data_IF_434604827024
#
_entry.id   IF_434604827024
#
_cell.length_a   1.000
_cell.length_b   1.000
_cell.length_c   1.000
_cell.angle_alpha   90.00
_cell.angle_beta   90.00
_cell.angle_gamma   90.00
#
_symmetry.space_group_name_H-M   'P 1'
#
loop_
_entity.id
_entity.type
_entity.pdbx_description
1 polymer ?
#
# COMPACT_ATOMS: atom_id res chain seq x y z
N UNK A 1 8.87 -7.55 -13.66
CA UNK A 1 8.00 -7.29 -14.17
C UNK A 1 7.76 -6.82 -15.72
N UNK A 2 7.19 -7.33 -16.46
CA UNK A 2 6.74 -6.07 -17.45
C UNK A 2 5.49 -5.51 -17.79
N UNK A 3 4.83 -4.44 -18.59
CA UNK A 3 4.08 -3.27 -18.14
C UNK A 3 2.06 -4.50 -18.63
N UNK A 4 2.82 -5.85 -19.34
CA UNK A 4 1.82 -6.46 -19.49
C UNK A 4 1.34 -7.17 -17.46
N UNK A 5 2.32 -7.89 -16.86
CA UNK A 5 1.89 -7.91 -15.99
C UNK A 5 1.61 -7.36 -14.88
N UNK A 6 1.80 -5.81 -15.07
CA UNK A 6 1.61 -5.29 -14.02
C UNK A 6 -0.34 -5.00 -14.64
N UNK A 7 -0.39 -5.00 -15.91
CA UNK A 7 -2.06 -4.99 -16.59
C UNK A 7 -2.48 -6.31 -15.83
N UNK A 8 -2.28 -7.56 -15.77
CA UNK A 8 -2.58 -8.49 -15.41
C UNK A 8 -2.81 -8.22 -13.56
N UNK A 9 -1.76 -7.85 -13.26
CA UNK A 9 -2.08 -7.77 -11.85
C UNK A 9 -3.37 -6.82 -11.77
N UNK A 10 -3.47 -6.00 -12.07
CA UNK A 10 -4.52 -4.86 -11.79
C UNK A 10 -6.11 -5.20 -11.90
N UNK A 11 -5.72 -6.08 -13.24
CA UNK A 11 -7.21 -6.56 -13.87
C UNK A 11 -7.44 -7.63 -12.80
N UNK A 12 -6.84 -8.82 -12.21
CA UNK A 12 -7.16 -9.66 -10.97
C UNK A 12 -7.46 -8.61 -9.69
N UNK A 13 -7.29 -7.58 -9.41
CA UNK A 13 -7.31 -7.01 -8.43
C UNK A 13 -8.70 -6.68 -8.58
N UNK A 14 -9.44 -5.77 -9.71
CA UNK A 14 -10.72 -5.15 -10.14
C UNK A 14 -11.57 -6.41 -10.31
N UNK A 15 -11.09 -7.35 -10.96
CA UNK A 15 -12.24 -8.26 -10.46
C UNK A 15 -12.53 -9.35 -9.51
N UNK A 16 -11.66 -8.74 -7.94
CA UNK A 16 -11.59 -10.00 -7.08
C UNK A 16 -13.06 -9.15 -6.84
N UNK A 17 -14.19 -10.25 -5.81
CA UNK A 17 -15.27 -10.22 -5.76
C UNK A 17 -15.06 -10.24 -3.80
N UNK A 18 -15.07 -9.35 -3.41
CA UNK A 18 -15.22 -8.92 -1.92
C UNK A 18 -16.57 -9.14 -0.92
N UNK A 19 -16.37 -9.08 -0.07
CA UNK A 19 -17.54 -9.70 1.54
C UNK A 19 -18.31 -8.46 1.83
N UNK A 20 -19.89 -8.33 1.69
CA UNK A 20 -20.50 -7.63 1.99
C UNK A 20 -19.87 -5.95 2.92
N UNK A 21 -18.92 -6.28 3.78
CA UNK A 21 -18.38 -5.59 4.67
C UNK A 21 -17.19 -5.04 4.21
N UNK A 22 -17.10 -4.87 3.12
CA UNK A 22 -15.84 -4.70 2.31
C UNK A 22 -15.62 -3.41 0.92
N UNK A 23 -15.23 -3.37 0.77
CA UNK A 23 -15.35 -2.77 -1.00
C UNK A 23 -14.00 -2.91 -1.86
N UNK A 24 -13.95 -3.05 -2.59
CA UNK A 24 -12.99 -3.11 -4.23
C UNK A 24 -13.22 -1.85 -4.41
N UNK A 25 -12.70 -0.72 -3.98
CA UNK A 25 -12.46 0.61 -4.69
C UNK A 25 -11.21 -0.03 -5.85
N UNK A 26 -11.60 -0.61 -6.56
CA UNK A 26 -10.14 -1.38 -8.03
C UNK A 26 -11.23 -2.01 -8.65
N UNK A 27 -12.73 -2.84 -8.58
CA UNK A 27 -13.91 -3.06 -9.52
C UNK A 27 -13.77 -2.57 -10.64
N UNK A 28 -13.66 -3.59 -11.62
CA UNK A 28 -13.61 -3.02 -13.15
C UNK A 28 -15.47 -2.99 -13.35
N UNK A 29 -16.67 -3.23 -12.28
CA UNK A 29 -17.62 -3.28 -12.69
C UNK A 29 -18.02 -1.62 -12.65
N UNK A 30 -17.53 -1.02 -12.02
CA UNK A 30 -17.57 0.64 -11.81
C UNK A 30 -16.60 1.39 -12.37
N UNK A 31 -17.08 2.79 -13.21
CA UNK A 31 -16.41 3.00 -14.15
C UNK A 31 -15.54 4.14 -13.15
N UNK A 32 -16.52 4.39 -12.13
CA UNK A 32 -15.63 5.70 -10.97
C UNK A 32 -14.28 4.80 -10.37
N UNK A 33 -13.87 3.81 -10.72
CA UNK A 33 -12.84 3.14 -10.03
C UNK A 33 -11.77 2.68 -11.23
N UNK A 34 -11.63 3.07 -12.65
CA UNK A 34 -10.81 3.51 -13.23
C UNK A 34 -9.27 4.65 -12.99
N UNK A 35 -9.63 5.31 -12.53
CA UNK A 35 -9.01 6.32 -11.81
C UNK A 35 -7.78 6.11 -11.04
N UNK A 36 -8.47 5.05 -9.71
CA UNK A 36 -7.56 4.02 -9.24
C UNK A 36 -6.77 3.14 -9.65
N UNK A 37 -7.33 2.48 -10.91
CA UNK A 37 -6.76 1.57 -11.24
C UNK A 37 -5.30 2.14 -11.82
N UNK A 38 -5.78 3.10 -13.09
CA UNK A 38 -4.66 4.17 -13.40
C UNK A 38 -3.75 4.36 -12.77
N UNK A 39 -3.82 5.41 -11.32
CA UNK A 39 -3.26 5.52 -10.25
C UNK A 39 -2.02 4.48 -10.08
N UNK A 40 -2.80 3.26 -9.58
CA UNK A 40 -2.00 1.78 -8.95
C UNK A 40 -1.41 0.92 -10.21
N UNK A 41 -1.55 1.49 -11.20
CA UNK A 41 -0.72 1.07 -12.53
C UNK A 41 0.50 1.62 -12.41
N UNK A 42 0.30 3.23 -12.48
CA UNK A 42 1.16 4.38 -12.20
C UNK A 42 1.93 4.30 -11.19
N UNK A 43 2.20 4.03 -10.46
CA UNK A 43 3.28 3.37 -9.18
C UNK A 43 3.75 2.39 -9.38
N UNK A 44 2.68 1.29 -9.70
CA UNK A 44 4.21 0.05 -10.51
C UNK A 44 5.32 0.61 -11.18
N UNK A 45 4.78 1.17 -12.48
CA UNK A 45 5.33 1.86 -13.28
C UNK A 45 6.62 2.13 -12.86
N UNK A 46 6.08 3.22 -11.80
CA UNK A 46 7.49 4.13 -11.31
C UNK A 46 8.45 2.96 -10.44
N UNK A 47 7.76 2.45 -9.72
CA UNK A 47 8.32 1.79 -9.04
C UNK A 47 9.05 0.38 -9.75
N UNK A 48 8.91 -0.05 -10.55
CA UNK A 48 9.72 -0.46 -11.34
C UNK A 48 10.82 -0.05 -12.21
N UNK A 49 11.05 0.98 -12.28
CA UNK A 49 12.48 1.80 -12.62
C UNK A 49 13.42 1.84 -11.79
N UNK A 50 12.60 2.20 -10.26
CA UNK A 50 13.58 2.31 -8.80
C UNK A 50 13.95 0.60 -8.55
N UNK A 51 13.65 -0.02 -9.00
CA UNK A 51 13.62 -1.44 -8.60
C UNK A 51 13.49 -1.23 -6.82
N UNK A 52 12.94 -1.50 -5.87
CA UNK A 52 12.78 -1.94 -4.96
C UNK A 52 13.31 -3.40 -4.04
N UNK A 53 14.29 -3.22 -3.43
CA UNK A 53 14.65 -4.56 -2.77
C UNK A 53 13.82 -5.64 -1.62
N UNK A 54 13.24 -3.75 -1.25
CA UNK A 54 12.46 -4.35 -0.14
C UNK A 54 10.93 -4.40 -0.50
N UNK A 55 9.55 -4.76 0.77
CA UNK A 55 8.28 -5.30 0.39
C UNK A 55 7.72 -4.53 1.94
N UNK A 56 7.57 -3.54 2.51
CA UNK A 56 6.07 -3.33 3.37
C UNK A 56 4.83 -3.44 3.29
N UNK A 57 4.70 -4.52 4.23
CA UNK A 57 3.35 -5.16 4.31
C UNK A 57 2.50 -4.44 5.41
N UNK A 58 1.81 -3.55 5.16
CA UNK A 58 0.96 -3.51 6.38
C UNK A 58 -0.77 -3.73 6.14
N UNK A 59 -1.54 -3.34 6.79
CA UNK A 59 -3.18 -3.99 6.81
C UNK A 59 -3.73 -3.86 6.14
N UNK A 60 -4.68 -2.81 5.74
CA UNK A 60 -5.55 -2.52 4.44
C UNK A 60 -5.93 -1.24 4.20
N UNK A 61 -5.67 -0.64 3.28
CA UNK A 61 -6.92 0.64 2.59
C UNK A 61 -7.82 1.25 3.78
N UNK A 62 -7.56 2.48 3.87
CA UNK A 62 -8.28 3.54 4.90
C UNK A 62 -9.29 4.44 3.95
N UNK A 63 -10.52 4.16 4.82
CA UNK A 63 -11.67 5.10 3.47
C UNK A 63 -10.79 6.62 3.18
N UNK A 64 -9.83 7.06 3.59
CA UNK A 64 -9.04 8.72 3.64
C UNK A 64 -8.33 8.71 2.64
N UNK A 65 -7.39 7.63 2.97
CA UNK A 65 -6.05 6.77 1.74
C UNK A 65 -6.20 6.44 0.65
N UNK A 66 -5.86 5.48 0.71
CA UNK A 66 -5.30 4.47 -1.02
C UNK A 66 -7.40 4.17 -1.28
N UNK A 67 -8.28 3.92 -0.53
CA UNK A 67 -9.24 3.59 -1.33
C UNK A 67 -9.91 4.99 -1.69
N UNK A 68 -9.15 6.26 -1.55
CA UNK A 68 -9.92 7.04 -2.91
C UNK A 68 -8.27 7.92 -3.74
N UNK A 69 -7.53 7.21 -3.36
CA UNK A 69 -6.02 7.47 -4.57
C UNK A 69 -6.02 6.65 -5.53
N UNK A 70 -6.43 5.43 -4.93
CA UNK A 70 -5.25 3.94 -5.38
C UNK A 70 -4.33 3.48 -4.88
N UNK A 71 -3.33 4.51 -4.46
CA UNK A 71 -1.99 4.26 -4.36
C UNK A 71 -1.66 3.75 -2.64
N UNK A 72 -1.05 2.64 -2.89
CA UNK A 72 -0.40 2.18 -1.34
C UNK A 72 -0.02 3.80 -0.49
N UNK A 73 -1.05 3.62 0.93
CA UNK A 73 -0.65 4.31 1.84
C UNK A 73 -0.20 5.63 1.51
N UNK A 74 -1.11 5.70 0.51
CA UNK A 74 -1.56 7.18 0.16
C UNK A 74 -2.49 8.08 0.96
N UNK A 75 -2.60 9.52 0.63
CA UNK A 75 -3.92 10.19 0.88
C UNK A 75 -3.78 11.47 -0.06
N UNK A 76 -4.70 12.08 -0.03
CA UNK A 76 -4.88 13.70 -1.08
C UNK A 76 -4.04 14.57 -0.84
N UNK A 77 -3.46 14.62 -0.14
CA UNK A 77 -1.60 15.41 0.30
C UNK A 77 -0.67 14.99 -0.96
N UNK A 78 -0.47 13.42 -0.97
CA UNK A 78 0.61 12.94 -1.65
C UNK A 78 0.07 12.52 -2.76
N UNK A 79 -0.84 12.20 -3.27
CA UNK A 79 -1.44 12.54 -4.64
C UNK A 79 -1.29 13.44 -5.72
N UNK A 80 -1.61 14.84 -4.80
CA UNK A 80 -1.82 16.06 -5.23
C UNK A 80 0.00 16.55 -5.27
N UNK A 81 0.86 15.94 -5.02
CA UNK A 81 1.87 16.38 -5.49
C UNK A 81 2.95 16.84 -4.31
N UNK A 82 2.26 16.47 -2.86
CA UNK A 82 3.14 16.92 -2.21
C UNK A 82 4.09 15.77 -1.14
N UNK A 83 4.58 15.26 -2.46
CA UNK A 83 5.87 13.89 -2.85
C UNK A 83 7.11 14.17 -2.29
N UNK A 84 7.68 13.69 -1.08
CA UNK A 84 9.39 13.56 -0.82
C UNK A 84 9.82 12.44 -1.70
N UNK A 85 9.46 11.92 -2.45
CA UNK A 85 10.16 11.23 -3.45
C UNK A 85 9.71 11.94 -4.88
N UNK A 86 9.10 12.91 -4.94
CA UNK A 86 8.82 13.44 -6.78
C UNK A 86 8.45 12.29 -7.60
N UNK A 87 7.71 11.39 -7.09
CA UNK A 87 6.76 10.45 -8.00
C UNK A 87 5.91 10.84 -8.23
N UNK A 88 4.46 11.57 -7.06
CA UNK A 88 3.52 11.81 -7.51
C UNK A 88 3.04 12.65 -7.88
N UNK A 89 1.96 13.14 -8.18
CA UNK A 89 0.79 14.61 -8.32
C UNK A 89 0.80 14.58 -10.31
N UNK A 90 -0.20 15.50 -10.84
CA UNK A 90 -0.73 15.28 -11.76
C UNK A 90 0.25 15.29 -12.90
N UNK A 91 1.51 16.22 -12.45
CA UNK A 91 2.29 16.44 -13.34
C UNK A 91 3.50 14.76 -13.71
N UNK A 92 3.28 13.96 -12.96
CA UNK A 92 3.73 12.69 -12.92
C UNK A 92 2.94 11.59 -13.84
N UNK A 93 1.73 11.77 -13.86
CA UNK A 93 0.60 11.11 -14.56
C UNK A 93 -0.61 10.49 -13.74
N UNK A 94 -0.47 11.00 -12.61
CA UNK A 94 -1.63 10.62 -11.75
C UNK A 94 -2.99 11.63 -11.84
N UNK A 95 -4.19 10.52 -11.80
CA UNK A 95 -4.85 11.17 -11.41
C UNK A 95 -5.51 11.83 -10.38
N UNK A 96 -6.55 12.71 -10.23
CA UNK A 96 -7.49 12.57 -9.08
C UNK A 96 -8.92 12.41 -9.08
N UNK A 97 -9.33 11.35 -8.62
CA UNK A 97 -10.61 11.26 -8.35
C UNK A 97 -11.39 12.51 -7.63
N UNK A 98 -12.67 12.68 -8.01
CA UNK A 98 -13.37 13.32 -7.73
C UNK A 98 -13.41 13.56 -6.47
N UNK A 99 -13.58 12.48 -5.27
CA UNK A 99 -13.50 12.07 -3.87
C UNK A 99 -12.42 12.55 -3.54
N UNK A 100 -11.28 12.50 -3.74
CA UNK A 100 -10.07 13.31 -3.73
C UNK A 100 -10.32 14.50 -2.45
N UNK A 101 -11.29 15.47 -3.58
CA UNK A 101 -11.71 16.41 -3.34
C UNK A 101 -12.29 17.11 -1.87
N UNK A 102 -12.82 15.92 -1.02
CA UNK A 102 -13.80 16.23 -0.54
C UNK A 102 -13.72 15.35 0.69
N UNK A 103 -12.71 14.80 0.51
CA UNK A 103 -12.14 13.37 1.48
C UNK A 103 -10.85 14.43 2.30
N UNK A 104 -10.66 14.31 3.76
CA UNK A 104 -9.73 14.72 4.32
C UNK A 104 -8.77 13.96 4.19
N UNK A 105 -7.14 14.52 4.32
CA UNK A 105 -6.15 13.70 4.49
C UNK A 105 -5.99 12.76 5.58
N UNK A 106 -5.14 11.42 5.43
CA UNK A 106 -4.78 10.41 6.89
C UNK A 106 -3.41 10.92 6.76
N UNK A 107 -3.25 11.72 8.80
CA UNK A 107 -2.15 11.80 8.32
C UNK A 107 -1.11 10.77 8.55
N UNK A 108 -1.38 9.58 8.70
CA UNK A 108 -0.38 8.47 8.71
C UNK A 108 -0.15 8.35 7.43
N UNK A 109 -0.33 8.56 6.36
CA UNK A 109 0.51 8.32 4.89
C UNK A 109 1.63 9.19 5.12
N UNK A 110 1.10 10.16 5.03
CA UNK A 110 2.39 11.66 4.97
C UNK A 110 3.26 11.21 6.26
N UNK A 111 2.80 10.66 7.15
CA UNK A 111 3.76 10.21 8.47
C UNK A 111 4.80 9.31 7.67
N UNK A 112 4.43 8.20 7.07
CA UNK A 112 5.41 7.17 6.24
C UNK A 112 6.18 7.12 5.33
N UNK A 113 5.59 8.63 4.48
CA UNK A 113 6.33 8.77 3.34
C UNK A 113 7.22 9.67 3.75
N UNK A 114 7.22 10.80 4.83
CA UNK A 114 8.31 11.49 5.02
C UNK A 114 9.74 10.43 6.22
N UNK A 115 9.14 9.70 6.97
CA UNK A 115 10.24 8.73 7.45
C UNK A 115 11.14 8.04 6.20
N UNK A 116 10.02 6.97 4.98
CA UNK A 116 11.09 7.11 4.30
C UNK A 116 11.98 7.51 3.47
N UNK A 117 11.89 8.90 3.03
CA UNK A 117 12.21 9.90 2.43
C UNK A 117 13.56 10.21 3.69
N UNK A 118 13.53 10.60 5.03
CA UNK A 118 14.66 11.17 5.77
C UNK A 118 15.21 9.78 6.03
N UNK A 119 14.89 8.80 5.54
CA UNK A 119 15.77 8.10 5.50
C UNK A 119 16.62 7.55 4.58
N UNK A 120 16.86 7.59 2.94
CA UNK A 120 16.50 7.37 1.85
C UNK A 120 16.51 6.38 1.50
N UNK A 121 15.03 5.91 1.50
CA UNK A 121 15.01 4.10 1.74
C UNK A 121 13.26 4.27 0.96
N UNK A 122 13.14 3.14 -0.33
CA UNK A 122 12.50 3.31 -0.57
C UNK A 122 11.92 2.26 -1.51
N UNK A 123 11.43 1.59 -0.37
CA UNK A 123 10.08 0.44 -1.03
C UNK A 123 9.45 0.43 -1.22
N UNK A 124 9.11 -0.65 -1.91
CA UNK A 124 7.42 -1.04 -2.44
C UNK A 124 6.73 -1.12 -0.99
N UNK A 125 5.25 -0.53 -1.36
CA UNK A 125 4.80 -0.38 0.00
C UNK A 125 3.08 -1.08 -0.56
N UNK A 126 2.39 -2.34 0.28
CA UNK A 126 1.33 -2.60 -0.43
C UNK A 126 0.48 -3.17 1.39
N UNK A 127 -0.57 -3.71 0.76
CA UNK A 127 -1.88 -4.22 2.16
C UNK A 127 -1.11 -5.50 2.34
N UNK A 128 -1.80 -5.98 3.49
CA UNK A 128 -2.26 -7.79 3.89
C UNK A 128 -3.17 -7.76 2.81
N UNK A 129 -4.31 -6.99 3.48
CA UNK A 129 -5.57 -6.72 2.71
C UNK A 129 -6.29 -5.50 1.66
N UNK A 130 -5.81 -5.97 0.26
CA UNK A 130 -5.75 -5.00 -0.84
C UNK A 130 -7.03 -3.98 -0.69
N UNK A 131 -8.09 -4.79 -0.30
CA UNK A 131 -9.61 -3.84 -0.06
C UNK A 131 -9.88 -3.21 0.95
N UNK A 132 -10.75 -2.41 0.90
CA UNK A 132 -10.99 -1.37 2.24
C UNK A 132 -12.09 -2.65 2.86
N UNK A 133 -11.83 -3.01 4.17
CA UNK A 133 -12.73 -3.88 5.30
C UNK A 133 -13.74 -2.59 6.08
N UNK A 134 -14.86 -2.63 5.96
CA UNK A 134 -15.49 -1.24 7.27
C UNK A 134 -16.47 -1.79 7.79
N UNK A 135 -16.98 -1.11 8.82
CA UNK A 135 -18.17 -1.87 9.47
C UNK A 135 -19.33 -1.64 8.56
N UNK A 136 -20.41 -3.16 8.62
CA UNK A 136 -21.59 -2.90 8.46
C UNK A 136 -22.38 -1.99 8.45
N UNK A 137 -22.82 -1.09 6.88
CA UNK A 137 -23.87 -0.53 6.56
C UNK A 137 -23.16 1.11 6.86
N UNK A 138 -21.57 0.90 7.15
CA UNK A 138 -20.80 2.44 7.35
C UNK A 138 -19.67 2.58 6.11
N UNK A 139 -19.62 2.72 5.30
CA UNK A 139 -18.41 2.46 4.16
C UNK A 139 -17.68 3.37 4.30
N UNK A 140 -17.68 4.85 5.12
CA UNK A 140 -16.45 5.62 5.45
C UNK A 140 -16.40 5.32 6.82
N UNK A 141 -15.69 3.99 7.58
CA UNK A 141 -15.38 3.55 8.60
C UNK A 141 -14.03 2.68 8.23
N UNK A 142 -13.13 2.66 9.33
CA UNK A 142 -11.74 1.74 9.15
C UNK A 142 -12.38 0.05 10.10
N UNK A 143 -12.36 -0.97 9.39
CA UNK A 143 -12.68 -1.96 10.31
C UNK A 143 -11.30 -3.09 9.88
N UNK A 144 -10.49 -3.63 11.25
CA UNK A 144 -9.81 -4.72 10.73
C UNK A 144 -9.99 -5.67 10.05
N UNK A 145 -9.46 -5.98 9.15
CA UNK A 145 -9.85 -7.30 8.33
C UNK A 145 -9.75 -8.43 9.22
N UNK A 146 -10.78 -9.18 8.61
CA UNK A 146 -10.64 -11.28 9.14
C UNK A 146 -9.47 -11.65 8.56
N UNK A 147 -10.17 -13.17 9.18
CA UNK A 147 -8.62 -13.81 8.88
C UNK A 147 -8.93 -14.24 7.58
N UNK A 148 -10.02 -14.84 7.20
CA UNK A 148 -10.10 -15.33 5.67
C UNK A 148 -10.25 -13.87 4.75
N UNK A 149 -10.49 -12.57 5.45
CA UNK A 149 -9.49 -11.26 4.19
C UNK A 149 -8.54 -11.15 4.20
N UNK A 150 -7.79 -11.55 5.30
CA UNK A 150 -6.53 -11.75 5.17
C UNK A 150 -5.93 -12.40 4.28
N UNK A 151 -6.41 -13.46 4.59
CA UNK A 151 -5.51 -15.04 3.29
C UNK A 151 -6.44 -14.81 2.19
N UNK A 152 -7.12 -14.36 1.74
CA UNK A 152 -7.71 -13.70 0.42
C UNK A 152 -6.62 -12.97 -0.09
N UNK A 153 -5.77 -12.07 0.57
CA UNK A 153 -5.02 -10.99 0.55
C UNK A 153 -3.64 -11.36 0.66
N UNK A 154 -3.17 -12.35 0.84
CA UNK A 154 -1.73 -12.96 0.66
C UNK A 154 -1.41 -13.29 -0.44
N UNK A 155 -2.27 -13.81 -1.44
CA UNK A 155 -1.73 -14.03 -3.37
C UNK A 155 -1.26 -12.78 -3.50
N UNK A 156 -1.77 -11.29 -3.71
CA UNK A 156 -1.10 -10.30 -4.00
C UNK A 156 0.08 -9.56 -3.37
N UNK A 157 0.00 -9.86 -2.38
CA UNK A 157 1.89 -8.71 -1.90
C UNK A 157 2.41 -10.02 -1.75
N UNK A 158 2.39 -11.39 -2.02
CA UNK A 158 3.05 -12.62 -2.76
C UNK A 158 3.54 -12.45 -4.39
N UNK A 159 2.27 -12.19 -4.89
CA UNK A 159 2.50 -11.95 -6.29
C UNK A 159 3.52 -10.89 -6.41
N UNK A 160 3.67 -9.41 -5.59
CA UNK A 160 4.27 -8.54 -5.73
C UNK A 160 5.51 -8.27 -5.30
N UNK A 161 6.17 -9.56 -4.60
CA UNK A 161 7.05 -9.73 -3.99
C UNK A 161 7.99 -10.65 -5.14
N UNK A 162 7.36 -11.52 -5.97
CA UNK A 162 7.54 -12.34 -6.72
C UNK A 162 7.95 -11.10 -8.30
N UNK A 163 7.20 -10.53 -8.80
CA UNK A 163 7.30 -9.51 -9.76
C UNK A 163 8.08 -8.83 -9.71
N UNK A 164 8.68 -7.86 -8.80
CA UNK A 164 9.22 -6.87 -7.88
C UNK A 164 10.56 -7.63 -7.73
N UNK A 165 10.95 -8.87 -7.57
CA UNK A 165 11.83 -9.88 -7.40
C UNK A 165 12.65 -9.41 -5.80
N UNK A 166 11.67 -8.74 -4.59
CA UNK A 166 11.61 -8.93 -3.66
C UNK A 166 12.74 -9.45 -3.05
N UNK A 167 13.58 -9.30 -2.63
CA UNK A 167 14.83 -9.80 -1.32
C UNK A 167 14.33 -9.75 -0.07
N UNK A 168 13.84 -8.48 0.64
CA UNK A 168 13.06 -8.98 1.86
C UNK A 168 11.43 -8.27 2.32
N UNK A 169 10.73 -8.80 2.75
CA UNK A 169 9.38 -8.56 3.40
C UNK A 169 9.77 -7.73 4.34
N UNK A 170 9.37 -6.94 4.85
CA UNK A 170 9.22 -6.16 6.10
C UNK A 170 7.70 -6.28 6.97
N UNK A 171 7.08 -6.51 7.77
CA UNK A 171 5.75 -6.19 8.15
C UNK A 171 5.70 -5.23 9.14
N UNK A 172 4.17 -4.41 8.93
CA UNK A 172 4.40 -3.00 9.19
C UNK A 172 2.88 -3.38 10.54
N UNK A 173 3.10 -3.07 11.78
CA UNK A 173 1.97 -3.52 12.19
C UNK A 173 1.35 -5.15 12.63
N UNK A 174 0.49 -5.06 13.13
CA UNK A 174 0.35 -6.71 13.78
C UNK A 174 -0.69 -7.41 12.78
N UNK A 175 -1.14 -7.19 11.85
CA UNK A 175 -1.76 -7.41 10.73
C UNK A 175 -1.26 -7.90 9.83
N UNK A 176 -0.19 -6.83 9.13
CA UNK A 176 0.44 -6.97 8.30
C UNK A 176 1.85 -7.91 8.99
N UNK A 177 2.33 -8.21 9.71
CA UNK A 177 3.11 -9.47 10.39
C UNK A 177 1.99 -11.02 10.48
N UNK A 178 0.79 -10.47 10.75
CA UNK A 178 -0.16 -11.72 10.96
C UNK A 178 -0.44 -12.48 9.67
N UNK A 179 -0.20 -11.20 8.35
CA UNK A 179 -0.56 -12.00 6.89
C UNK A 179 0.45 -12.72 6.46
N UNK A 180 1.57 -12.33 6.75
CA UNK A 180 3.16 -12.62 6.43
C UNK A 180 3.70 -14.24 7.34
N UNK A 181 3.42 -14.18 8.36
CA UNK A 181 3.50 -15.00 9.26
C UNK A 181 2.82 -16.26 8.78
N UNK A 182 1.22 -15.93 8.70
CA UNK A 182 0.38 -16.66 8.40
C UNK A 182 0.49 -17.90 6.95
N UNK A 183 1.94 -17.28 6.19
CA UNK A 183 2.38 -17.58 5.00
C UNK A 183 3.58 -18.52 5.23
N UNK A 184 3.61 -19.11 6.39
CA UNK A 184 5.15 -19.71 6.78
C UNK A 184 6.46 -18.95 6.93
N UNK A 185 6.12 -17.48 6.70
CA UNK A 185 7.42 -16.54 6.14
C UNK A 185 7.78 -16.09 7.40
N UNK A 186 9.06 -16.48 8.35
CA UNK A 186 9.51 -15.58 9.71
C UNK A 186 10.18 -14.39 8.81
N UNK A 187 9.68 -12.64 9.22
CA UNK A 187 10.22 -11.45 8.51
C UNK A 187 9.96 -10.86 9.83
N UNK A 188 11.29 -9.89 9.84
CA UNK A 188 10.73 -8.63 10.70
C UNK A 188 9.46 -7.80 10.70
N UNK A 189 9.27 -7.43 12.30
CA UNK A 189 7.87 -6.45 12.00
C UNK A 189 8.39 -5.40 12.82
N UNK A 190 7.71 -4.34 12.19
CA UNK A 190 7.71 -2.55 12.16
C UNK A 190 6.36 -2.46 13.02
N UNK A 191 7.03 -1.47 13.77
CA UNK A 191 5.66 -0.88 14.56
C UNK A 191 5.13 0.51 13.38
N UNK A 192 3.75 0.25 13.12
CA UNK A 192 3.18 0.64 11.75
C UNK A 192 3.06 2.67 12.96
N UNK A 193 3.07 3.38 11.87
CA UNK A 193 3.15 4.83 12.31
C UNK A 193 2.11 5.68 12.82
N UNK A 194 0.34 5.05 12.97
CA UNK A 194 -0.43 5.31 13.50
C UNK A 194 -0.16 5.54 14.96
N UNK A 195 -1.09 6.35 15.61
CA UNK A 195 -1.42 6.31 16.81
C UNK A 195 -0.28 6.54 17.59
N UNK A 196 0.58 7.92 17.38
CA UNK A 196 2.16 7.91 17.90
C UNK A 196 2.99 6.90 17.41
N UNK A 197 2.43 6.50 16.51
CA UNK A 197 3.86 5.24 16.34
C UNK A 197 4.80 5.70 15.48
N UNK A 198 5.22 6.86 15.14
CA UNK A 198 6.05 7.70 14.31
C UNK A 198 7.41 7.25 14.43
N UNK A 199 7.63 7.59 15.67
CA UNK A 199 9.28 7.20 16.27
C UNK A 199 9.54 5.63 16.34
N UNK A 200 8.54 5.08 16.50
CA UNK A 200 8.92 3.62 16.47
C UNK A 200 8.89 2.83 15.15
N UNK A 201 8.22 3.27 13.78
CA UNK A 201 8.41 3.23 12.97
C UNK A 201 10.06 3.53 12.26
N UNK A 202 9.73 4.60 12.43
CA UNK A 202 11.39 5.42 12.47
C UNK A 202 12.89 4.52 13.11
N UNK A 203 12.36 4.05 13.84
CA UNK A 203 13.62 3.40 14.19
C UNK A 203 13.78 2.19 13.95
N UNK A 204 12.49 1.08 13.80
CA UNK A 204 12.40 0.10 13.37
C UNK A 204 13.00 -0.19 12.13
N UNK A 205 12.50 1.12 11.19
CA UNK A 205 13.09 1.27 9.90
C UNK A 205 14.90 1.23 10.33
N UNK A 206 15.25 2.21 10.68
CA UNK A 206 16.22 2.54 10.84
C UNK A 206 17.32 1.17 11.38
N UNK A 207 16.80 0.32 12.68
CA UNK A 207 17.41 -0.58 12.85
C UNK A 207 17.83 -1.55 11.92
N UNK A 208 16.58 -1.91 11.33
CA UNK A 208 17.07 -2.87 9.93
C UNK A 208 18.03 -2.54 8.94
N UNK A 209 17.53 -1.36 8.28
CA UNK A 209 19.03 -0.89 7.81
C UNK A 209 20.85 -1.14 8.23
N UNK A 210 20.43 -0.57 9.46
CA UNK A 210 21.68 -0.58 9.90
C UNK A 210 22.52 -1.62 10.39
N UNK A 211 21.59 -2.80 10.98
CA UNK A 211 22.27 -4.46 10.76
C UNK A 211 22.21 -5.12 9.47
N UNK A 212 21.67 -4.18 8.49
CA UNK A 212 21.76 -5.10 7.28
C UNK A 212 20.62 -6.36 6.60
N UNK A 213 19.86 -6.47 7.72
CA UNK A 213 18.19 -6.99 7.49
C UNK A 213 17.92 -6.58 6.07
N UNK A 214 17.49 -5.16 5.89
CA UNK A 214 16.70 -4.78 4.76
C UNK A 214 18.13 -3.70 3.91
N UNK A 215 18.03 -3.86 2.61
CA UNK A 215 18.98 -2.65 1.84
C UNK A 215 18.30 -1.20 1.42
N UNK A 216 19.03 -0.28 0.64
CA UNK A 216 18.37 0.36 0.21
C UNK A 216 17.94 -0.09 -1.24
N UNK A 217 17.05 0.85 -2.31
CA UNK A 217 17.38 0.27 -3.77
C UNK A 217 18.62 0.59 -4.18
N UNK A 218 19.42 -0.23 -5.59
CA UNK A 218 20.84 0.25 -5.76
C UNK A 218 20.14 1.44 -6.83
#
# INVERSE_FOLDING_TARGET
MTGQEIRDFVERLGTFQTGPSSRNFFSTELPENAARRHNVTRYFEQMLERRPAVLLVGEAPGYRGMTVTGVPFTNKALISGHDPFGMFGPDNGYLLPPEVLTVPAEPTATVMWNVLADLDFLPLLWSAYPFHPHQPGRTQSNRTPSMPEIAAGTLFWQDLARLFKIDSVVAVGNIGHRSVTASGLDVPKIRHPAHGGKELFRRGLQDLLDTGAIRRSQ
#
